data_IF_392963831756
#
_entry.id   IF_392963831756
#
_cell.length_a   1.000
_cell.length_b   1.000
_cell.length_c   1.000
_cell.angle_alpha   90.00
_cell.angle_beta   90.00
_cell.angle_gamma   90.00
#
_symmetry.space_group_name_H-M   'P 1'
#
loop_
_entity.id
_entity.type
_entity.pdbx_description
1 polymer ?
#
# COMPACT_ATOMS: atom_id res chain seq x y z
N UNK A 1 -15.59 4.63 -10.14
CA UNK A 1 -15.56 3.44 -9.79
C UNK A 1 -14.46 3.49 -9.68
N UNK A 2 -13.51 3.55 -9.12
CA UNK A 2 -12.20 3.11 -8.65
C UNK A 2 -11.98 3.66 -7.08
N UNK A 3 -12.33 3.40 -6.17
CA UNK A 3 -11.95 3.78 -4.78
C UNK A 3 -12.60 2.68 -3.67
N UNK A 4 -13.42 1.65 -3.96
CA UNK A 4 -13.96 0.98 -3.29
C UNK A 4 -13.04 0.23 -2.38
N UNK A 5 -11.83 -0.13 -2.75
CA UNK A 5 -10.93 -1.65 -1.82
C UNK A 5 -10.44 -0.75 -0.50
N UNK A 6 -10.37 0.82 -0.42
CA UNK A 6 -10.07 1.51 0.83
C UNK A 6 -10.37 1.65 1.71
N UNK A 7 -11.69 1.70 1.44
CA UNK A 7 -13.04 2.24 2.84
C UNK A 7 -13.13 1.03 3.68
N UNK A 8 -13.09 -0.05 2.86
CA UNK A 8 -12.75 -1.51 3.93
C UNK A 8 -12.14 -1.50 5.50
N UNK A 9 -11.06 -0.91 4.88
CA UNK A 9 -9.71 -0.60 6.00
C UNK A 9 -10.09 -0.01 7.10
N UNK A 10 -10.88 0.89 7.13
CA UNK A 10 -11.39 1.82 8.36
C UNK A 10 -12.36 1.59 9.14
N UNK A 11 -12.85 0.58 9.22
CA UNK A 11 -13.67 0.02 9.98
C UNK A 11 -13.45 0.03 11.80
N UNK A 12 -14.29 1.30 12.20
CA UNK A 12 -13.94 1.64 13.66
C UNK A 12 -14.80 0.29 14.57
N UNK A 13 -14.31 -0.99 14.49
CA UNK A 13 -14.98 -2.08 15.32
C UNK A 13 -13.67 -2.84 16.14
N UNK A 14 -13.99 -2.79 17.22
CA UNK A 14 -12.68 -4.21 17.93
C UNK A 14 -13.54 -5.78 17.38
N UNK A 15 -14.63 -5.74 17.27
CA UNK A 15 -15.05 -7.19 16.37
C UNK A 15 -14.33 -7.14 15.33
N UNK A 16 -14.32 -5.95 14.48
CA UNK A 16 -13.97 -5.93 13.31
C UNK A 16 -12.28 -6.42 12.88
N UNK A 17 -11.57 -6.03 14.17
CA UNK A 17 -10.15 -6.43 14.36
C UNK A 17 -9.89 -7.47 14.30
N UNK A 18 -10.68 -8.86 15.21
CA UNK A 18 -10.52 -9.93 15.33
C UNK A 18 -11.08 -10.37 13.99
N UNK A 19 -11.92 -10.30 13.68
CA UNK A 19 -12.14 -11.26 12.40
C UNK A 19 -11.37 -10.83 10.98
N UNK A 20 -10.88 -9.94 10.82
CA UNK A 20 -9.72 -8.88 9.94
C UNK A 20 -8.47 -10.07 9.78
N UNK A 21 -7.91 -10.37 10.97
CA UNK A 21 -7.10 -10.91 11.91
C UNK A 21 -7.50 -12.74 11.22
N UNK A 22 -8.54 -13.09 11.23
CA UNK A 22 -8.75 -14.41 11.10
C UNK A 22 -8.55 -14.56 9.73
N UNK A 23 -9.08 -13.76 8.73
CA UNK A 23 -9.34 -13.56 7.35
C UNK A 23 -8.26 -13.46 6.88
N UNK A 24 -7.66 -12.45 7.25
CA UNK A 24 -5.92 -11.99 6.41
C UNK A 24 -5.29 -12.27 6.78
N UNK A 25 -5.16 -13.17 7.86
CA UNK A 25 -3.76 -13.58 9.00
C UNK A 25 -2.76 -12.30 9.38
N UNK A 26 -3.21 -10.71 9.14
CA UNK A 26 -2.50 -9.96 8.99
C UNK A 26 -3.16 -8.69 9.50
N UNK A 27 -2.55 -8.13 10.22
CA UNK A 27 -2.78 -6.74 10.77
C UNK A 27 -3.39 -5.64 9.60
N UNK A 28 -4.89 -4.68 9.83
CA UNK A 28 -5.37 -3.85 9.13
C UNK A 28 -4.16 -2.81 8.34
N UNK A 29 -2.95 -2.14 9.22
CA UNK A 29 -2.41 -1.68 8.85
C UNK A 29 -1.16 -1.90 7.97
N UNK A 30 -1.00 -3.45 8.11
CA UNK A 30 -0.33 -4.16 7.30
C UNK A 30 -1.07 -4.32 5.72
N UNK A 31 -1.95 -4.76 5.84
CA UNK A 31 -3.10 -4.70 4.47
C UNK A 31 -3.02 -3.57 4.29
N UNK A 32 -2.93 -2.61 4.55
CA UNK A 32 -3.08 -1.41 3.85
C UNK A 32 -1.89 -0.40 3.39
N UNK A 33 -0.94 -1.24 4.11
CA UNK A 33 0.48 -0.92 3.24
C UNK A 33 0.59 -1.76 2.57
N UNK A 34 0.23 -3.23 2.28
CA UNK A 34 0.77 -3.65 0.72
C UNK A 34 -0.35 -3.02 -0.09
N UNK A 35 -1.06 -2.70 0.24
CA UNK A 35 -2.40 -2.42 -1.14
C UNK A 35 -1.61 -0.50 -1.58
N UNK A 36 -1.04 -0.23 -0.87
CA UNK A 36 -0.33 0.96 -1.09
C UNK A 36 0.83 1.01 -2.40
N UNK A 37 1.40 -0.16 -1.54
CA UNK A 37 2.53 -0.47 -2.78
C UNK A 37 2.24 -1.27 -3.68
N UNK A 38 0.87 -1.79 -3.81
CA UNK A 38 0.63 -2.50 -5.14
C UNK A 38 -0.04 -1.78 -5.61
N UNK A 39 -0.49 -0.64 -5.58
CA UNK A 39 -0.76 0.34 -6.23
C UNK A 39 0.34 1.42 -6.99
N UNK A 40 1.41 1.62 -6.17
CA UNK A 40 2.60 2.56 -6.69
C UNK A 40 3.19 1.26 -7.71
N UNK A 41 2.93 0.28 -7.48
CA UNK A 41 3.89 -0.88 -8.33
C UNK A 41 3.33 -0.64 -9.49
N UNK A 42 1.90 -0.52 -9.78
CA UNK A 42 1.05 -0.12 -10.90
C UNK A 42 1.18 1.29 -11.43
N UNK A 43 1.07 2.44 -10.80
CA UNK A 43 1.47 3.31 -11.37
C UNK A 43 3.06 3.97 -11.47
N UNK A 44 3.89 3.01 -11.43
CA UNK A 44 5.53 2.82 -11.75
C UNK A 44 5.23 2.26 -13.45
N UNK A 45 5.12 1.13 -12.80
CA UNK A 45 5.82 0.23 -13.90
C UNK A 45 4.50 0.36 -15.10
N UNK A 46 3.01 0.76 -15.16
CA UNK A 46 2.42 0.63 -16.09
C UNK A 46 2.16 1.87 -16.61
N UNK A 47 1.90 3.49 -15.52
CA UNK A 47 1.66 4.91 -16.26
C UNK A 47 3.21 5.27 -16.27
N UNK A 48 4.49 5.14 -15.62
CA UNK A 48 5.84 5.31 -15.78
C UNK A 48 5.70 6.62 -15.55
N UNK A 49 5.10 6.25 -14.18
CA UNK A 49 5.66 8.07 -12.99
C UNK A 49 6.50 7.70 -12.36
N UNK A 50 6.99 8.59 -11.89
CA UNK A 50 8.71 8.91 -10.70
C UNK A 50 8.24 8.25 -9.68
N UNK A 51 8.80 7.74 -9.05
CA UNK A 51 8.46 6.79 -7.10
C UNK A 51 8.45 8.44 -6.36
N UNK A 52 8.91 9.58 -7.18
CA UNK A 52 8.64 10.71 -6.17
C UNK A 52 7.23 11.54 -6.36
N UNK A 53 6.86 11.27 -7.69
CA UNK A 53 5.66 11.82 -8.17
C UNK A 53 3.87 10.81 -7.26
N UNK A 54 4.87 9.14 -7.02
CA UNK A 54 3.97 8.56 -6.53
C UNK A 54 3.47 8.33 -4.78
N UNK A 55 4.66 8.60 -3.88
CA UNK A 55 4.68 8.17 -2.78
C UNK A 55 3.39 8.58 -1.93
N UNK A 56 3.37 10.17 -2.13
CA UNK A 56 2.41 11.03 -1.52
C UNK A 56 0.78 10.50 -2.25
N UNK A 57 0.59 10.28 -3.64
CA UNK A 57 -0.23 9.48 -4.00
C UNK A 57 -0.77 8.41 -3.29
N UNK A 58 0.56 7.55 -3.05
CA UNK A 58 -0.26 5.82 -2.15
C UNK A 58 -0.16 6.44 -0.96
N UNK A 59 -0.22 7.49 -0.32
CA UNK A 59 -0.55 7.81 0.92
C UNK A 59 0.51 7.84 1.92
N UNK A 60 2.39 7.69 1.47
CA UNK A 60 2.98 7.39 2.39
C UNK A 60 4.16 8.92 2.58
N UNK A 61 4.14 9.50 3.79
CA UNK A 61 4.57 10.61 4.10
C UNK A 61 5.82 10.97 3.90
N UNK A 62 6.63 10.00 3.45
CA UNK A 62 8.18 9.90 2.96
C UNK A 62 8.98 8.92 1.77
N UNK A 63 9.36 9.46 1.47
CA UNK A 63 10.48 8.91 0.05
C UNK A 63 11.00 8.00 0.96
N UNK A 64 11.55 8.06 1.57
CA UNK A 64 12.76 6.80 1.91
C UNK A 64 11.86 5.57 2.67
N UNK A 65 11.11 6.45 3.59
CA UNK A 65 10.06 5.01 4.17
C UNK A 65 9.35 4.29 2.72
N UNK A 66 8.82 5.12 1.91
CA UNK A 66 8.10 4.38 0.66
C UNK A 66 9.27 3.50 -0.18
N UNK A 67 9.93 3.78 -0.72
CA UNK A 67 11.67 2.94 -1.39
C UNK A 67 11.98 1.84 -0.26
N UNK A 68 12.15 2.00 0.96
CA UNK A 68 12.74 1.02 1.60
C UNK A 68 11.10 -0.21 1.84
N UNK A 69 10.20 0.44 2.18
CA UNK A 69 9.15 -0.58 2.16
C UNK A 69 8.66 -1.29 0.62
N UNK A 70 9.01 -0.71 -0.78
CA UNK A 70 8.63 -1.06 -2.00
C UNK A 70 9.93 -1.84 -2.08
N UNK A 71 11.08 -2.13 -1.55
CA UNK A 71 11.92 -2.64 -1.92
C UNK A 71 11.57 -4.27 -1.14
N UNK A 72 11.18 -3.89 0.14
CA UNK A 72 10.97 -5.15 0.87
C UNK A 72 10.22 -6.12 0.33
N UNK A 73 9.16 -5.24 -0.68
CA UNK A 73 7.73 -6.02 -0.79
C UNK A 73 7.95 -6.73 -2.27
N UNK A 74 8.64 -6.29 -3.50
CA UNK A 74 9.02 -6.53 -4.56
C UNK A 74 10.12 -6.97 -4.83
N UNK A 75 11.45 -6.50 -4.05
CA UNK A 75 12.57 -6.90 -4.49
C UNK A 75 13.09 -6.52 -5.19
N UNK A 76 12.93 -5.06 -6.02
CA UNK A 76 13.12 -4.20 -6.34
C UNK A 76 12.86 -2.75 -6.01
N UNK A 77 13.91 -1.64 -6.67
CA UNK A 77 13.81 -0.37 -5.78
C UNK A 77 12.59 0.08 -6.94
N UNK A 78 11.78 0.74 -6.36
CA UNK A 78 10.76 1.56 -7.68
C UNK A 78 11.45 2.49 -8.46
N UNK A 79 12.51 3.22 -8.41
CA UNK A 79 13.63 3.40 -9.37
C UNK A 79 13.84 2.64 -10.19
N UNK A 80 13.76 1.35 -10.04
CA UNK A 80 14.25 0.75 -11.02
C UNK A 80 13.02 -0.20 -12.42
N UNK A 81 11.97 0.38 -11.97
CA UNK A 81 10.64 -0.01 -12.57
C UNK A 81 10.23 0.95 -13.79
#
# INVERSE_FOLDING_TARGET
MQYFPILLCQAFGTKFKRDFIKIFNTTPEKCLQKKRLEQAYYLISTKKLSPSAVYLEVGFENLSHFSTAFKKKFGVNASDL
#
